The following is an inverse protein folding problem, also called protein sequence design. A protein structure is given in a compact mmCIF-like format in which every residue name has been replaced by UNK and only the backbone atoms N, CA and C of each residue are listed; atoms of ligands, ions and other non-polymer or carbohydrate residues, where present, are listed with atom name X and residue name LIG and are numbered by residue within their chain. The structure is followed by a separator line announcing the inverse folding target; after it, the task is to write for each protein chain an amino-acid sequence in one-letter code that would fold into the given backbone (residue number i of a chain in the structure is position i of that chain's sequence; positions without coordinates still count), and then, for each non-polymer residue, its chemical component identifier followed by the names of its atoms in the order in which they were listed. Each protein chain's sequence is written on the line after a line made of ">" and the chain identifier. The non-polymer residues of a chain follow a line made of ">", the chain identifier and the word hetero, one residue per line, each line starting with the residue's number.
data_IF_141844795198
#
_entry.id   IF_141844795198
#
_cell.length_a   1.000
_cell.length_b   1.000
_cell.length_c   1.000
_cell.angle_alpha   90.00
_cell.angle_beta   90.00
_cell.angle_gamma   90.00
#
_symmetry.space_group_name_H-M   'P 1'
#
loop_
_entity.id
_entity.type
_entity.pdbx_description
1 polymer ?
#
# COMPACT_ATOMS: atom_id res chain seq x y z
N UNK A 1 4.63 -19.03 1.46
CA UNK A 1 5.21 -17.78 1.03
C UNK A 1 4.12 -17.53 -0.08
N UNK A 2 4.78 -16.03 -0.13
CA UNK A 2 3.75 -15.23 -1.28
C UNK A 2 4.71 -14.57 -2.23
N UNK A 3 3.84 -14.56 -2.98
CA UNK A 3 4.47 -14.36 -4.72
C UNK A 3 3.91 -12.84 -4.91
N UNK A 4 4.65 -11.97 -5.75
CA UNK A 4 3.84 -10.88 -6.66
C UNK A 4 4.73 -10.19 -7.17
N UNK A 5 3.98 -9.40 -8.49
CA UNK A 5 4.47 -8.72 -9.75
C UNK A 5 3.72 -7.55 -9.93
N UNK A 6 4.36 -6.86 -10.51
CA UNK A 6 4.01 -5.27 -11.20
C UNK A 6 3.25 -5.92 -12.34
N UNK A 7 2.42 -4.55 -13.37
CA UNK A 7 1.60 -4.70 -14.05
C UNK A 7 2.64 -5.26 -15.39
N UNK A 8 3.31 -4.86 -15.42
CA UNK A 8 3.68 -5.61 -16.84
C UNK A 8 5.29 -6.64 -16.52
N UNK A 9 5.16 -6.99 -15.25
CA UNK A 9 5.72 -8.66 -14.65
C UNK A 9 7.27 -8.17 -14.59
N UNK A 10 7.88 -7.47 -14.71
CA UNK A 10 9.19 -6.70 -15.02
C UNK A 10 9.86 -7.14 -13.38
N UNK A 11 8.90 -6.62 -12.65
CA UNK A 11 9.30 -6.38 -10.93
C UNK A 11 8.64 -7.46 -9.85
N UNK A 12 9.07 -8.49 -9.79
CA UNK A 12 8.60 -9.39 -9.30
C UNK A 12 9.76 -10.11 -7.51
N UNK A 13 8.67 -10.22 -6.77
CA UNK A 13 9.11 -10.59 -5.53
C UNK A 13 8.75 -11.48 -4.40
N UNK A 14 9.11 -12.20 -3.56
CA UNK A 14 8.41 -13.02 -2.90
C UNK A 14 8.83 -12.42 -1.39
N UNK A 15 7.40 -13.01 -0.35
CA UNK A 15 7.79 -12.51 0.99
C UNK A 15 7.43 -13.62 1.82
N UNK A 16 8.67 -14.14 2.32
CA UNK A 16 8.73 -14.79 3.62
C UNK A 16 8.31 -14.39 4.85
N UNK A 17 7.41 -15.20 5.06
CA UNK A 17 6.36 -14.87 6.10
C UNK A 17 4.84 -14.23 5.92
N UNK A 18 4.56 -13.66 7.28
CA UNK A 18 2.89 -13.23 7.13
C UNK A 18 2.60 -11.43 6.99
N UNK A 19 2.03 -11.04 6.26
CA UNK A 19 1.75 -9.44 6.57
C UNK A 19 0.87 -9.19 7.76
N UNK A 20 1.64 -8.23 8.67
CA UNK A 20 1.45 -7.54 10.01
C UNK A 20 0.44 -6.61 9.83
N UNK A 21 -0.89 -6.86 10.75
CA UNK A 21 -1.94 -6.26 11.24
C UNK A 21 -2.95 -6.32 10.53
N UNK A 22 -3.70 -5.58 10.57
CA UNK A 22 -4.96 -5.70 9.47
C UNK A 22 -4.62 -5.29 8.13
N UNK A 23 -5.39 -6.29 7.06
CA UNK A 23 -5.51 -5.13 5.97
C UNK A 23 -6.47 -4.13 6.18
N UNK A 24 -6.07 -2.82 5.85
CA UNK A 24 -6.61 -2.11 5.36
C UNK A 24 -7.07 -1.26 4.74
N UNK A 25 -8.21 -0.57 4.02
CA UNK A 25 -7.87 0.80 2.71
C UNK A 25 -7.95 1.95 3.62
N UNK A 26 -6.99 2.41 3.26
CA UNK A 26 -7.26 3.60 3.79
C UNK A 26 -7.58 4.75 2.90
N UNK A 27 -8.23 5.75 2.99
CA UNK A 27 -8.99 6.65 2.21
C UNK A 27 -8.27 8.05 2.02
N UNK A 28 -6.86 8.18 2.76
CA UNK A 28 -6.10 9.46 2.75
C UNK A 28 -5.97 9.93 1.51
N UNK A 29 -5.71 11.05 0.50
CA UNK A 29 -5.26 11.68 -0.54
C UNK A 29 -4.10 11.18 -1.23
N UNK A 30 -3.07 10.61 -0.67
CA UNK A 30 -1.90 10.54 -0.81
C UNK A 30 -2.24 9.11 -1.33
N UNK A 31 -2.80 7.63 -0.46
CA UNK A 31 -2.88 6.55 -1.01
C UNK A 31 -3.61 7.11 -2.41
N UNK A 32 -4.88 7.59 -2.12
CA UNK A 32 -6.30 7.72 -3.65
C UNK A 32 -5.41 8.04 -4.80
N UNK A 33 -4.39 9.30 -4.07
CA UNK A 33 -3.54 9.49 -5.72
C UNK A 33 -2.73 8.65 -6.18
N UNK A 34 -1.84 8.29 -5.40
CA UNK A 34 -0.89 7.21 -5.99
C UNK A 34 -0.75 6.17 -6.13
N UNK A 35 -2.42 5.40 -6.05
CA UNK A 35 -2.59 4.09 -6.50
C UNK A 35 -3.55 4.32 -7.68
N UNK A 36 -3.98 5.67 -7.55
CA UNK A 36 -5.60 5.60 -8.91
C UNK A 36 -6.51 5.39 -8.36
N UNK A 37 -6.72 4.53 -7.56
CA UNK A 37 -7.78 4.07 -6.64
C UNK A 37 -8.54 4.48 -5.81
N UNK A 38 -9.94 4.45 -5.35
CA UNK A 38 -10.50 5.53 -4.40
C UNK A 38 -9.78 5.24 -3.40
N UNK A 39 -9.10 4.14 -2.99
CA UNK A 39 -8.26 4.42 -1.67
C UNK A 39 -7.08 2.92 -2.10
N UNK A 40 -6.14 3.02 -1.05
CA UNK A 40 -5.51 2.24 -0.87
C UNK A 40 -5.13 0.66 -0.04
N UNK A 41 -5.36 -0.01 -0.60
CA UNK A 41 -4.77 -1.56 0.13
C UNK A 41 -3.66 -1.66 0.09
N UNK A 42 -3.70 -1.79 2.06
CA UNK A 42 -2.05 -2.13 2.28
C UNK A 42 -2.60 -3.11 3.60
N UNK A 43 -1.00 -3.81 4.10
CA UNK A 43 -0.59 -4.04 5.17
C UNK A 43 0.71 -3.76 5.68
N UNK A 44 0.72 -4.12 7.03
CA UNK A 44 2.48 -4.25 7.37
C UNK A 44 2.84 -5.34 6.67
N UNK A 45 4.44 -5.34 6.82
CA UNK A 45 5.47 -6.09 6.32
C UNK A 45 6.80 -5.86 6.76
N UNK A 46 7.14 -6.62 7.44
CA UNK A 46 8.46 -6.68 7.89
C UNK A 46 9.67 -6.75 6.63
N UNK A 47 10.60 -5.50 6.80
CA UNK A 47 11.45 -5.03 5.85
C UNK A 47 12.32 -6.44 4.96
N UNK A 48 12.65 -7.41 6.15
CA UNK A 48 13.50 -8.31 5.59
C UNK A 48 12.66 -9.48 4.92
N UNK A 49 11.36 -9.65 5.21
CA UNK A 49 10.60 -10.73 4.38
C UNK A 49 10.47 -10.47 3.17
N UNK A 50 10.80 -9.51 2.47
CA UNK A 50 10.59 -8.94 1.14
C UNK A 50 12.08 -9.15 0.34
N UNK A 51 11.52 -9.89 -0.51
CA UNK A 51 13.08 -10.46 -1.23
C UNK A 51 12.61 -10.18 -2.88
N UNK A 52 13.43 -8.93 -4.17
CA UNK A 52 13.34 -9.15 -5.19
C UNK A 52 13.68 -10.14 -5.58
N UNK A 53 13.18 -10.82 -6.70
CA UNK A 53 13.67 -11.67 -7.45
C UNK A 53 13.83 -11.51 -8.82
N UNK A 54 13.07 -10.23 -9.50
CA UNK A 54 13.78 -9.83 -10.86
C UNK A 54 13.02 -8.07 -10.22
N UNK A 55 14.07 -7.64 -11.35
CA UNK A 55 13.70 -6.10 -11.47
C UNK A 55 13.74 -4.96 -10.32
N UNK A 56 14.80 -5.32 -9.59
CA UNK A 56 14.84 -4.28 -8.17
C UNK A 56 15.17 -3.51 -8.66
N UNK A 57 16.21 -3.07 -9.46
CA UNK A 57 16.59 -1.76 -10.63
C UNK A 57 15.71 -0.91 -11.19
N UNK A 58 14.81 -1.56 -11.09
CA UNK A 58 13.81 -0.92 -12.16
C UNK A 58 12.61 0.11 -10.92
N UNK A 59 12.95 0.11 -9.65
CA UNK A 59 12.09 0.34 -8.14
C UNK A 59 12.53 2.16 -8.72
N UNK A 60 11.67 2.89 -7.97
CA UNK A 60 11.88 4.29 -8.01
C UNK A 60 10.96 4.60 -6.86
N UNK A 61 11.27 5.43 -6.29
CA UNK A 61 10.57 5.79 -4.91
C UNK A 61 10.06 7.57 -5.07
N UNK A 62 8.85 8.21 -4.47
CA UNK A 62 8.66 9.72 -4.28
C UNK A 62 8.13 9.89 -3.31
N UNK A 63 9.01 11.01 -2.73
CA UNK A 63 9.04 11.55 -1.11
C UNK A 63 7.54 12.09 -0.84
N UNK A 64 6.83 11.33 -0.57
CA UNK A 64 4.77 11.57 -0.15
C UNK A 64 4.63 12.50 1.06
N UNK A 65 5.62 12.27 2.28
CA UNK A 65 6.14 13.13 2.99
C UNK A 65 7.53 13.34 3.47
N UNK A 66 7.67 14.34 4.76
CA UNK A 66 9.23 14.11 4.92
C UNK A 66 9.34 13.03 5.97
N UNK A 67 10.26 12.38 5.18
CA UNK A 67 10.94 10.65 5.58
C UNK A 67 10.20 9.87 5.27
N UNK A 68 9.39 10.03 4.55
CA UNK A 68 8.47 9.04 3.72
C UNK A 68 8.93 8.71 2.53
N UNK A 69 8.85 7.37 2.30
CA UNK A 69 9.23 7.16 0.53
C UNK A 69 8.14 6.42 0.10
N UNK A 70 7.56 6.22 -0.48
CA UNK A 70 6.32 5.45 -2.02
C UNK A 70 7.22 4.96 -2.80
N UNK A 71 7.54 3.68 -2.74
CA UNK A 71 7.99 2.96 -3.63
C UNK A 71 6.99 2.44 -5.00
N UNK A 72 7.65 2.02 -6.22
CA UNK A 72 6.99 1.56 -7.44
C UNK A 72 7.60 1.38 -8.07
N UNK A 73 7.09 0.20 -9.37
CA UNK A 73 7.93 -0.19 -10.63
C UNK A 73 7.76 1.09 -11.34
N UNK A 74 9.38 1.21 -11.94
CA UNK A 74 9.13 2.28 -12.82
C UNK A 74 8.80 2.21 -14.37
N UNK A 75 8.97 0.99 -14.49
CA UNK A 75 8.64 0.23 -15.41
C UNK A 75 7.11 0.17 -15.79
N UNK A 76 6.23 0.30 -15.30
CA UNK A 76 4.85 0.33 -15.54
C UNK A 76 3.95 1.47 -14.37
N UNK A 77 4.80 1.73 -13.64
CA UNK A 77 4.24 2.91 -12.41
C UNK A 77 3.40 1.65 -11.13
N UNK A 78 3.29 0.48 -11.44
CA UNK A 78 2.67 -0.50 -9.82
C UNK A 78 3.09 0.21 -8.72
N UNK A 79 2.39 0.50 -7.80
CA UNK A 79 2.74 0.81 -6.29
C UNK A 79 2.97 -0.54 -5.52
N UNK A 80 3.83 -0.68 -4.52
CA UNK A 80 4.73 -1.67 -4.10
C UNK A 80 4.49 -1.61 -2.65
N UNK A 81 5.17 -0.13 -2.03
CA UNK A 81 5.06 -0.25 -0.76
C UNK A 81 5.56 0.90 -0.28
N UNK A 82 5.34 1.48 0.69
CA UNK A 82 5.53 2.45 1.62
C UNK A 82 6.94 2.46 2.53
N UNK A 83 7.99 3.27 2.99
CA UNK A 83 9.12 3.09 3.86
C UNK A 83 8.84 4.36 4.75
N UNK A 84 9.00 4.21 6.07
CA UNK A 84 9.03 5.51 7.07
C UNK A 84 10.80 5.16 7.64
N UNK A 85 11.51 6.78 7.44
CA UNK A 85 13.09 6.70 7.95
C UNK A 85 12.86 6.29 9.25
N UNK A 86 11.84 6.54 10.03
CA UNK A 86 11.34 6.42 11.75
C UNK A 86 11.24 5.03 12.06
N UNK A 87 10.93 3.52 10.78
CA UNK A 87 10.42 3.12 11.31
C UNK A 87 11.25 1.54 9.98
N UNK A 88 12.51 2.07 9.81
CA UNK A 88 12.69 1.50 8.24
C UNK A 88 12.53 -0.36 8.21
N UNK A 89 12.54 -0.75 9.43
CA UNK A 89 12.09 -2.59 9.28
C UNK A 89 10.71 -3.56 9.35
N UNK A 90 9.95 -2.03 9.13
CA UNK A 90 8.46 -2.14 8.66
C UNK A 90 8.01 -1.15 7.32
N UNK A 91 7.75 -1.84 6.71
CA UNK A 91 6.59 -1.18 5.63
C UNK A 91 5.26 -1.21 5.41
N UNK A 92 4.78 -0.35 4.82
CA UNK A 92 3.35 -0.02 4.48
C UNK A 92 3.57 -1.40 3.03
N UNK A 93 3.10 -1.99 3.03
CA UNK A 93 2.71 -2.66 1.85
C UNK A 93 1.92 -2.74 1.04
N UNK A 94 1.86 -2.82 -0.15
CA UNK A 94 0.49 -2.43 -1.20
C UNK A 94 0.21 -3.73 -1.79
N UNK A 95 -0.95 -4.32 -1.32
CA UNK A 95 -1.51 -5.62 -1.78
C UNK A 95 -1.91 -5.87 -2.84
N UNK A 96 -1.80 -4.76 -4.04
CA UNK A 96 -2.85 -4.91 -5.26
C UNK A 96 -1.63 -5.86 -6.03
N UNK A 97 -0.28 -5.74 -5.74
CA UNK A 97 0.22 -6.68 -6.65
C UNK A 97 0.83 -8.18 -6.47
N UNK A 98 0.52 -8.22 -5.40
CA UNK A 98 0.24 -9.71 -4.87
C UNK A 98 -0.87 -10.53 -6.10
N UNK A 99 0.38 -11.86 -6.05
CA UNK A 99 -0.11 -13.17 -7.24
C UNK A 99 -0.87 -14.03 -6.28
N UNK A 100 -0.26 -14.21 -5.15
CA UNK A 100 -0.88 -14.72 -4.00
C UNK A 100 -2.33 -14.46 -3.05
N UNK A 101 -2.78 -15.59 -3.13
CA UNK A 101 -3.98 -15.19 -1.81
C UNK A 101 -3.10 -14.83 -0.26
N UNK A 102 -2.87 -13.84 0.25
CA UNK A 102 -2.73 -14.28 1.20
C UNK A 102 -3.35 -14.78 2.87
N UNK A 103 -4.67 -15.12 1.88
CA UNK A 103 -5.90 -16.05 3.24
C UNK A 103 -6.26 -14.89 4.65
N UNK A 104 -5.74 -13.69 4.21
CA UNK A 104 -6.42 -12.60 5.13
C UNK A 104 -7.79 -11.83 3.88
N UNK A 105 -8.72 -11.08 4.93
CA UNK A 105 -9.23 -10.13 4.11
C UNK A 105 -9.00 -8.60 5.22
N UNK A 106 -9.48 -7.88 4.25
CA UNK A 106 -9.61 -6.38 4.76
C UNK A 106 -10.18 -6.51 6.18
N UNK A 107 -9.93 -5.62 7.70
CA UNK A 107 -9.92 -5.81 8.76
C UNK A 107 -10.68 -4.52 8.78
N UNK A 108 -10.19 -3.30 8.32
CA UNK A 108 -10.56 -1.80 8.87
C UNK A 108 -10.08 -0.66 7.43
N UNK A 109 -11.24 0.29 8.27
CA UNK A 109 -10.93 1.88 6.87
C UNK A 109 -10.17 2.69 7.53
N UNK A 110 -8.78 3.24 7.38
CA UNK A 110 -8.42 4.11 7.72
C UNK A 110 -8.81 5.65 7.19
N UNK A 111 -8.69 6.94 7.68
CA UNK A 111 -8.89 7.79 7.42
C UNK A 111 -9.97 8.60 6.29
N UNK A 112 -11.13 8.34 6.56
CA UNK A 112 -12.76 8.09 6.39
C UNK A 112 -13.24 9.29 6.20
N UNK A 113 -12.08 10.43 7.14
CA UNK A 113 -12.46 11.88 6.57
C UNK A 113 -12.17 12.26 5.78
N UNK A 114 -11.48 11.66 4.62
CA UNK A 114 -10.70 11.97 3.46
C UNK A 114 -11.62 11.22 2.20
N UNK A 115 -12.28 10.57 2.86
CA UNK A 115 -13.22 9.66 1.63
C UNK A 115 -13.20 10.08 0.71
N UNK A 116 -13.83 9.71 -0.99
CA UNK A 116 -13.49 10.32 -1.90
C UNK A 116 -15.06 10.10 -2.00
N UNK A 117 -16.14 11.13 -2.33
CA UNK A 117 -17.88 11.50 -2.78
C UNK A 117 -18.39 10.20 -2.91
N UNK A 118 -18.10 9.42 -4.23
CA UNK A 118 -18.18 8.23 -5.42
C UNK A 118 -18.54 7.23 -4.28
N UNK A 119 -17.39 7.67 -2.88
CA UNK A 119 -17.55 5.89 -2.04
C UNK A 119 -18.28 5.78 -1.13
N UNK A 120 -19.25 4.82 -1.55
CA UNK A 120 -20.01 4.04 -0.13
C UNK A 120 -19.25 3.17 0.67
N UNK A 121 -19.53 3.17 1.76
CA UNK A 121 -18.42 2.12 2.75
C UNK A 121 -20.12 1.69 3.31
N UNK A 122 -20.26 0.52 2.68
CA UNK A 122 -21.48 -0.55 3.06
C UNK A 122 -20.70 -1.51 4.01
N UNK A 123 -19.70 -1.88 4.10
CA UNK A 123 -19.63 -2.82 5.22
C UNK A 123 -19.45 -2.59 6.73
N UNK A 124 -19.15 -3.30 7.57
CA UNK A 124 -19.25 -3.00 9.12
C UNK A 124 -18.13 -3.14 9.95
N UNK A 125 -16.90 -3.08 9.38
CA UNK A 125 -15.57 -2.73 9.18
C UNK A 125 -15.49 -1.68 10.33
N UNK A 126 -14.69 -1.69 10.91
CA UNK A 126 -14.22 -0.81 11.82
C UNK A 126 -13.36 0.47 11.06
N UNK A 127 -13.72 1.83 11.77
CA UNK A 127 -13.73 3.23 10.45
C UNK A 127 -12.78 3.86 11.94
N UNK A 128 -11.78 4.68 11.35
CA UNK A 128 -10.80 5.83 11.59
C UNK A 128 -11.45 6.86 11.16
N UNK A 129 -12.21 8.14 12.02
CA UNK A 129 -12.92 8.83 11.14
C UNK A 129 -12.01 10.14 10.78
N UNK A 130 -10.50 10.33 11.11
CA UNK A 130 -9.64 10.80 10.98
C UNK A 130 -9.50 11.19 9.49
N UNK A 131 -8.84 12.42 9.02
CA UNK A 131 -8.30 12.73 7.25
C UNK A 131 -8.80 14.08 7.37
N UNK A 132 -8.05 14.06 6.05
CA UNK A 132 -7.71 15.60 5.57
C UNK A 132 -9.18 15.52 4.28
N UNK A 133 -10.23 16.56 4.54
CA UNK A 133 -11.31 16.11 3.61
C UNK A 133 -10.78 16.17 2.63
N UNK A 134 -12.39 15.33 1.52
CA UNK A 134 -11.71 15.21 0.48
C UNK A 134 -11.20 16.44 -0.76
N UNK A 135 -10.71 16.48 -1.16
CA UNK A 135 -10.13 18.08 -2.48
C UNK A 135 -9.09 18.37 -1.73
N UNK A 136 -8.69 18.73 -0.42
CA UNK A 136 -7.73 19.44 0.34
C UNK A 136 -6.42 18.64 0.44
N UNK A 137 -5.42 19.03 0.76
CA UNK A 137 -4.05 18.69 0.94
C UNK A 137 -3.04 19.20 2.39
N UNK A 138 -2.90 18.51 2.97
CA UNK A 138 -1.84 19.38 3.75
C UNK A 138 -0.69 19.76 3.30
#
# INVERSE_FOLDING_TARGET
>A
MLKGSCACGQVRYEIRGQLSGPITYCHCWRCRKHSGSSFGTTAGLDAAALTFVAGEDLLRSWQSSPGVQRFFAGCCGSPLYKRDETEPDRLGFRLGTLDSDPGMKAGMHYHVGSKAPWVEIADALPREAEGIPFGQRD
#
